data_IF_714037353857
#
_entry.id   IF_714037353857
#
_cell.length_a   1.000
_cell.length_b   1.000
_cell.length_c   1.000
_cell.angle_alpha   90.00
_cell.angle_beta   90.00
_cell.angle_gamma   90.00
#
_symmetry.space_group_name_H-M   'P 1'
#
loop_
_entity.id
_entity.type
_entity.pdbx_description
1 polymer ?
#
# COMPACT_ATOMS: atom_id res chain seq x y z
N UNK A 1 -2.23 5.29 19.44
CA UNK A 1 -2.01 4.15 18.34
C UNK A 1 -1.70 5.11 16.74
N UNK A 2 -0.36 5.24 16.13
CA UNK A 2 -0.04 6.64 15.54
C UNK A 2 -0.05 5.51 13.79
N UNK A 3 -0.54 6.28 12.90
CA UNK A 3 -0.53 5.58 12.02
C UNK A 3 -0.31 6.84 11.01
N UNK A 4 0.36 6.46 9.82
CA UNK A 4 0.72 7.49 8.85
C UNK A 4 0.05 6.98 7.52
N UNK A 5 -0.31 8.05 6.88
CA UNK A 5 -1.32 7.67 5.77
C UNK A 5 -0.37 8.38 4.75
N UNK A 6 -0.03 7.96 3.69
CA UNK A 6 0.89 8.12 2.70
C UNK A 6 0.59 8.21 1.16
N UNK A 7 1.22 9.26 0.63
CA UNK A 7 0.59 9.49 -1.04
C UNK A 7 1.54 10.07 -1.84
N UNK A 8 0.85 10.22 -2.68
CA UNK A 8 2.21 11.24 -4.19
C UNK A 8 1.29 12.20 -3.99
N UNK A 9 2.18 13.60 -3.85
CA UNK A 9 1.61 14.41 -3.84
C UNK A 9 2.14 15.48 -5.03
N UNK A 10 3.24 14.96 -5.69
CA UNK A 10 3.50 14.90 -7.14
C UNK A 10 4.48 14.14 -7.95
N UNK A 11 4.81 14.22 -9.02
CA UNK A 11 5.65 12.84 -10.16
C UNK A 11 4.98 11.74 -9.51
N UNK A 12 6.20 10.91 -9.59
CA UNK A 12 6.00 9.61 -9.97
C UNK A 12 7.38 8.66 -9.73
N UNK A 13 7.11 7.74 -9.21
CA UNK A 13 8.85 6.81 -8.85
C UNK A 13 9.38 6.57 -10.46
N UNK A 14 8.43 6.20 -11.73
CA UNK A 14 9.32 5.67 -12.62
C UNK A 14 9.62 7.31 -13.56
N UNK A 15 9.44 8.54 -13.23
CA UNK A 15 9.85 9.35 -13.92
C UNK A 15 10.87 9.93 -13.43
N UNK A 16 11.54 11.17 -14.38
CA UNK A 16 12.11 11.30 -14.27
C UNK A 16 12.74 12.68 -13.09
N UNK A 17 11.45 12.81 -12.67
CA UNK A 17 11.36 13.75 -11.88
C UNK A 17 10.95 12.90 -10.33
N UNK A 18 11.85 13.04 -9.44
CA UNK A 18 11.75 12.72 -7.97
C UNK A 18 10.64 13.06 -7.54
N UNK A 19 9.64 12.16 -6.88
CA UNK A 19 8.36 12.08 -6.24
C UNK A 19 8.54 12.55 -5.04
N UNK A 20 7.44 13.48 -4.70
CA UNK A 20 7.51 14.34 -3.67
C UNK A 20 5.86 14.04 -2.61
N UNK A 21 5.63 13.57 -1.76
CA UNK A 21 4.49 12.56 -0.89
C UNK A 21 3.92 13.58 -0.01
N UNK A 22 2.71 13.72 0.13
CA UNK A 22 1.62 14.36 1.49
C UNK A 22 1.71 12.91 2.13
N UNK A 23 2.19 12.59 4.03
CA UNK A 23 2.16 12.52 4.28
C UNK A 23 0.94 12.73 5.75
N UNK A 24 -0.06 12.29 6.17
CA UNK A 24 -0.86 12.64 7.38
C UNK A 24 -0.68 11.60 8.71
N UNK A 25 -0.43 12.01 9.36
CA UNK A 25 -0.46 11.71 10.33
C UNK A 25 -1.67 11.56 12.12
N UNK A 26 -2.01 10.29 11.72
CA UNK A 26 -3.26 10.19 12.68
C UNK A 26 -3.43 9.77 14.11
N UNK A 27 -3.01 10.60 15.31
CA UNK A 27 -2.89 9.82 16.44
C UNK A 27 -3.65 9.87 17.42
N UNK A 28 -4.09 9.29 17.83
CA UNK A 28 -5.30 9.20 18.96
C UNK A 28 -6.86 9.67 18.57
N UNK A 29 -6.93 9.98 17.25
CA UNK A 29 -8.50 10.70 16.37
C UNK A 29 -7.92 11.90 15.77
N UNK A 30 -6.72 12.59 16.55
CA UNK A 30 -6.15 13.78 15.89
C UNK A 30 -5.30 13.83 14.60
N UNK A 31 -5.52 14.39 13.76
CA UNK A 31 -4.44 14.73 12.32
C UNK A 31 -3.59 15.90 12.58
N UNK A 32 -2.69 15.48 12.37
CA UNK A 32 -1.54 16.68 11.52
C UNK A 32 -1.04 16.56 9.85
N UNK A 33 -0.12 17.25 9.34
CA UNK A 33 0.31 16.03 7.83
C UNK A 33 1.47 17.40 7.19
N UNK A 34 2.26 17.09 6.54
CA UNK A 34 3.34 17.54 5.63
C UNK A 34 2.57 17.31 4.29
N UNK A 35 2.85 18.60 3.36
CA UNK A 35 2.98 18.31 1.97
C UNK A 35 3.86 18.28 1.16
N UNK A 36 4.18 17.72 0.48
CA UNK A 36 5.55 18.22 -0.53
C UNK A 36 6.50 17.77 0.05
N UNK A 37 6.66 16.63 0.63
CA UNK A 37 7.99 16.32 1.15
C UNK A 37 9.09 15.11 0.49
N UNK A 38 10.16 15.10 0.67
CA UNK A 38 11.11 14.29 -0.19
C UNK A 38 10.49 12.97 0.34
N UNK A 39 10.78 12.10 -0.21
CA UNK A 39 10.90 10.39 0.17
C UNK A 39 12.28 10.34 1.59
N UNK A 40 13.41 11.11 0.74
CA UNK A 40 13.94 11.00 2.41
C UNK A 40 13.46 11.20 3.44
N UNK A 41 13.04 12.31 3.29
CA UNK A 41 12.04 13.11 5.02
C UNK A 41 11.15 12.02 5.53
N UNK A 42 10.09 11.72 4.31
CA UNK A 42 9.07 10.57 4.69
C UNK A 42 9.75 9.30 5.69
N UNK A 43 11.10 8.71 5.05
CA UNK A 43 11.32 8.05 5.18
C UNK A 43 11.71 7.71 6.45
N UNK A 44 12.81 9.27 6.97
CA UNK A 44 13.37 9.52 8.22
C UNK A 44 12.25 10.05 9.25
N UNK A 45 10.72 10.54 9.03
CA UNK A 45 10.12 10.57 9.61
C UNK A 45 9.47 9.23 10.31
N UNK A 46 9.03 8.36 9.23
CA UNK A 46 8.81 6.98 9.90
C UNK A 46 10.01 5.79 10.37
N UNK A 47 11.04 6.46 10.41
CA UNK A 47 12.58 5.30 11.19
C UNK A 47 12.05 6.58 12.63
N UNK A 48 11.92 7.88 12.78
CA UNK A 48 11.80 8.66 14.29
C UNK A 48 10.36 8.46 15.08
N UNK A 49 9.33 8.38 13.86
CA UNK A 49 8.08 8.62 14.95
C UNK A 49 7.56 6.82 14.98
N UNK A 50 8.35 5.85 14.59
CA UNK A 50 7.79 4.88 14.84
C UNK A 50 6.41 4.35 14.34
N UNK A 51 5.52 4.73 13.35
CA UNK A 51 4.22 4.28 13.52
C UNK A 51 3.81 2.95 13.41
N UNK A 52 2.93 2.52 14.24
CA UNK A 52 2.23 1.87 13.82
C UNK A 52 1.57 0.81 12.69
N UNK A 53 1.60 1.87 11.95
CA UNK A 53 1.00 1.23 10.45
C UNK A 53 1.67 2.11 9.19
N UNK A 54 1.79 2.48 8.28
CA UNK A 54 2.11 3.07 6.96
C UNK A 54 1.10 2.77 5.85
N UNK A 55 -0.11 3.56 5.98
CA UNK A 55 -1.14 3.01 5.04
C UNK A 55 -0.84 3.96 3.64
N UNK A 56 -0.84 2.99 2.85
CA UNK A 56 -1.26 4.24 1.46
C UNK A 56 -2.29 3.59 0.45
N UNK A 57 -2.75 4.28 -0.67
CA UNK A 57 -3.48 3.49 -1.92
C UNK A 57 -3.19 2.22 -2.25
N UNK A 58 -1.90 2.80 -2.86
CA UNK A 58 -0.66 1.79 -3.86
C UNK A 58 0.74 1.84 -3.35
N UNK A 59 1.25 0.65 -2.82
CA UNK A 59 2.67 0.87 -1.99
C UNK A 59 3.31 0.64 -3.71
N UNK A 60 3.27 1.11 -4.60
CA UNK A 60 3.90 1.32 -5.72
C UNK A 60 4.47 2.64 -6.11
N UNK A 61 3.25 3.72 -5.25
CA UNK A 61 3.41 4.92 -5.22
C UNK A 61 5.26 5.48 -4.22
N UNK A 62 5.12 4.16 -3.50
CA UNK A 62 6.88 4.89 -3.05
C UNK A 62 8.07 4.32 -3.82
N UNK A 63 7.98 3.85 -4.72
CA UNK A 63 8.85 2.84 -5.57
C UNK A 63 8.80 2.82 -7.31
N UNK A 64 9.97 2.89 -7.82
CA UNK A 64 9.16 2.70 -9.55
C UNK A 64 9.73 1.39 -9.52
N UNK A 65 10.33 0.45 -9.19
CA UNK A 65 10.16 -1.02 -9.14
C UNK A 65 9.97 -1.61 -7.93
N UNK A 66 10.03 -3.12 -8.13
CA UNK A 66 10.05 -4.13 -6.86
C UNK A 66 11.54 -4.05 -5.91
N UNK A 67 12.52 -4.11 -6.61
CA UNK A 67 13.97 -4.02 -5.71
C UNK A 67 14.02 -2.84 -5.06
N UNK A 68 13.23 -1.41 -5.44
CA UNK A 68 13.20 -0.23 -4.69
C UNK A 68 12.81 -0.34 -3.47
N UNK A 69 11.66 -1.03 -3.75
CA UNK A 69 10.25 -0.65 -2.89
C UNK A 69 10.78 -2.40 -2.00
N UNK A 70 11.66 -3.29 -2.44
CA UNK A 70 12.24 -4.21 -1.40
C UNK A 70 12.68 -3.29 -0.12
N UNK A 71 13.90 -2.39 -0.86
CA UNK A 71 14.91 -1.80 -0.44
C UNK A 71 14.45 -0.38 0.75
N UNK A 72 13.04 0.11 0.33
CA UNK A 72 12.97 1.03 1.04
C UNK A 72 11.63 0.39 2.30
N UNK A 73 11.07 -0.87 2.03
CA UNK A 73 10.54 -1.36 2.64
C UNK A 73 11.84 -2.27 3.92
N UNK A 74 12.51 -2.31 3.82
CA UNK A 74 13.66 -2.88 5.01
C UNK A 74 14.66 -2.06 5.18
N UNK A 75 14.32 -0.69 4.86
CA UNK A 75 14.46 0.61 5.71
C UNK A 75 13.55 1.22 6.93
N UNK A 76 12.64 0.89 7.03
CA UNK A 76 11.20 1.12 7.87
C UNK A 76 11.49 -0.09 9.07
N UNK A 77 11.02 0.69 10.19
CA UNK A 77 11.14 0.43 11.25
C UNK A 77 10.36 -1.73 11.54
N UNK A 78 10.62 -2.30 12.26
CA UNK A 78 10.76 -3.85 12.07
C UNK A 78 8.88 -4.18 12.88
N UNK A 79 8.86 -3.00 13.84
CA UNK A 79 7.24 -2.54 14.32
C UNK A 79 6.12 -2.24 13.77
N UNK A 80 6.94 -1.53 12.47
CA UNK A 80 5.60 -0.72 11.44
C UNK A 80 5.21 -1.33 10.48
N UNK A 81 4.07 -1.94 10.42
CA UNK A 81 3.50 -2.70 9.82
C UNK A 81 2.68 -1.40 7.97
N UNK A 82 3.06 -2.27 6.84
CA UNK A 82 2.86 -1.61 5.55
C UNK A 82 1.44 -1.65 5.01
N UNK A 83 0.66 -1.05 5.24
CA UNK A 83 -0.93 -1.23 4.95
C UNK A 83 -1.07 -0.59 3.53
N UNK A 84 -1.76 -1.39 2.37
CA UNK A 84 -2.19 -0.88 1.27
C UNK A 84 -3.61 -0.95 1.40
N UNK A 85 -4.60 0.76 1.37
CA UNK A 85 -5.82 -0.15 1.51
C UNK A 85 -6.26 -0.61 0.50
N UNK A 86 -6.58 0.08 -0.75
CA UNK A 86 -7.26 -0.03 -2.18
C UNK A 86 -6.92 -1.86 -2.27
N UNK A 87 -8.00 -2.48 -2.43
CA UNK A 87 -7.86 -3.85 -2.66
C UNK A 87 -6.98 -4.71 -3.18
N UNK A 88 -7.00 -5.96 -3.15
CA UNK A 88 -6.30 -6.66 -4.01
C UNK A 88 -7.16 -7.74 -4.86
N UNK A 89 -8.80 -7.57 -4.32
CA UNK A 89 -9.57 -8.59 -5.42
C UNK A 89 -10.70 -7.52 -6.87
N UNK A 90 -10.77 -6.28 -5.83
CA UNK A 90 -11.64 -5.42 -6.74
C UNK A 90 -10.67 -3.83 -6.61
N UNK A 91 -10.30 -3.71 -7.24
CA UNK A 91 -9.98 -1.96 -7.85
C UNK A 91 -11.31 -0.96 -7.78
N UNK A 92 -11.40 -0.80 -6.35
CA UNK A 92 -12.25 -0.15 -5.55
C UNK A 92 -11.15 1.34 -5.43
N UNK A 93 -12.33 2.29 -6.08
CA UNK A 93 -11.40 3.63 -6.24
C UNK A 93 -10.91 3.89 -4.23
N UNK A 94 -10.18 4.97 -3.98
CA UNK A 94 -10.17 5.56 -2.66
C UNK A 94 -11.24 6.22 -2.14
N UNK A 95 -11.70 6.92 -3.42
CA UNK A 95 -13.30 7.67 -3.25
C UNK A 95 -14.20 6.93 -2.85
N UNK A 96 -14.44 6.04 -3.35
CA UNK A 96 -15.67 4.87 -2.83
C UNK A 96 -15.45 4.34 -1.77
N UNK A 97 -14.49 3.87 -1.37
CA UNK A 97 -13.94 2.90 0.00
C UNK A 97 -13.98 4.11 0.99
N UNK A 98 -13.55 5.36 1.08
CA UNK A 98 -13.76 6.54 1.71
C UNK A 98 -15.60 6.36 2.02
N UNK A 99 -16.36 6.93 0.75
CA UNK A 99 -18.03 7.24 1.47
C UNK A 99 -18.20 5.67 1.82
N UNK A 100 -18.16 4.64 1.52
CA UNK A 100 -18.17 3.35 2.21
C UNK A 100 -18.42 3.16 3.67
N UNK A 101 -17.30 3.36 4.05
CA UNK A 101 -16.70 3.55 5.62
C UNK A 101 -17.13 4.67 6.48
N UNK A 102 -17.69 6.08 5.77
CA UNK A 102 -18.59 6.90 6.23
C UNK A 102 -17.35 8.01 6.64
N UNK A 103 -16.11 7.82 5.67
CA UNK A 103 -15.22 9.10 5.84
C UNK A 103 -15.11 9.94 4.75
N UNK A 104 -15.66 10.75 5.03
CA UNK A 104 -15.32 12.19 4.31
C UNK A 104 -14.58 12.74 3.31
N UNK A 105 -14.44 12.75 2.00
CA UNK A 105 -13.48 13.03 0.67
C UNK A 105 -13.55 14.06 0.35
N UNK A 106 -12.95 15.24 0.65
CA UNK A 106 -12.70 16.36 0.17
C UNK A 106 -11.73 17.08 -0.69
N UNK A 107 -11.64 16.70 -1.67
CA UNK A 107 -10.74 17.12 -2.82
C UNK A 107 -9.48 18.53 -2.94
N UNK A 108 -10.35 19.10 -2.14
CA UNK A 108 -9.17 20.72 -2.30
C UNK A 108 -8.24 20.55 -1.53
N UNK A 109 -8.37 19.13 -0.18
CA UNK A 109 -7.65 19.29 0.91
C UNK A 109 -6.20 18.84 0.28
N UNK A 110 -5.08 19.00 0.15
CA UNK A 110 -3.93 18.12 -0.66
C UNK A 110 -3.15 16.87 0.56
N UNK A 111 -4.00 17.05 1.43
CA UNK A 111 -3.81 15.90 2.57
C UNK A 111 -4.67 14.77 1.98
N UNK A 112 -5.86 14.72 1.56
CA UNK A 112 -7.02 14.20 1.33
C UNK A 112 -6.50 12.68 1.46
N UNK A 113 -6.23 12.37 0.69
CA UNK A 113 -5.66 10.92 -0.02
C UNK A 113 -4.37 10.20 1.34
N UNK A 114 -3.72 11.09 1.54
CA UNK A 114 -3.04 10.29 2.71
C UNK A 114 -4.22 10.29 4.40
N UNK A 115 -5.02 11.03 4.19
CA UNK A 115 -5.74 10.68 5.44
C UNK A 115 -6.73 9.95 5.31
N UNK A 116 -7.28 9.94 4.08
CA UNK A 116 -8.40 8.61 3.90
C UNK A 116 -7.89 7.34 4.27
N UNK A 117 -6.52 7.37 3.55
CA UNK A 117 -5.42 5.82 3.68
C UNK A 117 -5.53 5.49 4.96
N UNK A 118 -4.71 6.72 5.45
CA UNK A 118 -4.97 6.37 7.40
C UNK A 118 -6.12 5.61 7.96
N UNK A 119 -6.57 6.58 7.97
CA UNK A 119 -8.70 6.46 8.01
C UNK A 119 -9.33 5.17 7.90
N UNK A 120 -8.80 4.76 6.85
CA UNK A 120 -9.53 3.20 6.32
C UNK A 120 -7.89 2.05 7.18
N UNK A 121 -6.91 2.12 7.26
CA UNK A 121 -6.07 1.60 8.08
C UNK A 121 -6.75 1.52 9.46
N UNK A 122 -6.74 2.75 10.12
CA UNK A 122 -7.21 2.59 11.62
C UNK A 122 -8.67 2.09 11.57
N UNK A 123 -9.53 1.82 10.55
CA UNK A 123 -10.38 0.88 11.07
C UNK A 123 -10.62 -0.40 10.43
N UNK A 124 -9.53 -0.67 9.99
CA UNK A 124 -9.02 -2.34 9.69
C UNK A 124 -8.99 -2.55 8.32
N UNK A 125 -9.33 -1.65 7.29
CA UNK A 125 -9.02 -1.77 6.01
C UNK A 125 -8.01 -2.10 5.39
N UNK A 126 -7.48 -3.04 4.49
CA UNK A 126 -6.34 -2.83 3.36
C UNK A 126 -5.91 -4.46 4.38
N UNK A 127 -4.78 -4.48 3.20
CA UNK A 127 -3.96 -5.64 3.26
C UNK A 127 -2.38 -5.47 3.95
N UNK A 128 -2.10 -5.70 4.92
CA UNK A 128 -1.06 -5.58 5.73
C UNK A 128 0.49 -6.70 4.76
N UNK A 129 1.18 -5.44 4.20
CA UNK A 129 2.28 -6.49 3.48
C UNK A 129 3.43 -7.28 4.87
N UNK A 130 3.80 -8.09 4.63
CA UNK A 130 4.17 -8.99 5.92
C UNK A 130 5.78 -9.27 5.17
N UNK A 131 6.88 -9.01 5.72
CA UNK A 131 8.22 -9.55 4.98
C UNK A 131 8.13 -10.84 4.39
N UNK A 132 7.51 -11.95 4.85
CA UNK A 132 7.00 -13.10 4.02
C UNK A 132 6.56 -12.97 3.26
N UNK A 133 5.12 -12.41 2.84
CA UNK A 133 4.15 -12.37 1.59
C UNK A 133 4.85 -11.31 0.51
N UNK A 134 6.25 -10.68 1.02
CA UNK A 134 6.49 -9.69 0.09
C UNK A 134 6.81 -9.88 -1.12
N UNK A 135 7.21 -11.13 -1.33
CA UNK A 135 7.30 -11.48 -3.17
C UNK A 135 6.10 -12.07 -3.52
N UNK A 136 5.38 -12.51 -3.18
CA UNK A 136 3.86 -12.70 -3.44
C UNK A 136 3.15 -11.81 -3.89
N UNK A 137 2.71 -10.72 -2.61
CA UNK A 137 2.41 -9.52 -2.95
C UNK A 137 2.88 -8.42 -3.81
N UNK A 138 3.99 -8.46 -3.90
CA UNK A 138 4.74 -7.50 -4.85
C UNK A 138 4.61 -8.32 -6.63
N UNK A 139 3.88 -9.31 -6.62
CA UNK A 139 3.86 -10.10 -7.66
C UNK A 139 2.51 -9.55 -8.42
N UNK A 140 1.41 -9.69 -7.28
CA UNK A 140 0.04 -9.62 -7.13
C UNK A 140 -0.47 -8.24 -7.86
N UNK A 141 0.14 -7.18 -7.04
CA UNK A 141 0.30 -5.66 -7.12
C UNK A 141 0.34 -5.34 -8.17
N UNK A 142 1.45 -5.38 -8.88
CA UNK A 142 2.09 -5.50 -10.80
C UNK A 142 1.42 -5.72 -11.27
N UNK A 143 0.52 -6.31 -11.32
CA UNK A 143 0.02 -7.31 -12.19
C UNK A 143 -1.24 -6.34 -12.67
N UNK A 144 -2.12 -5.75 -11.28
CA UNK A 144 -3.57 -4.93 -11.11
C UNK A 144 -2.60 -3.26 -11.76
N UNK A 145 -2.09 -2.80 -12.11
CA UNK A 145 -1.51 -1.94 -12.60
C UNK A 145 -1.44 -1.86 -13.93
N UNK A 146 -0.88 -2.75 -15.04
CA UNK A 146 -1.15 -3.23 -16.35
C UNK A 146 -2.00 -3.51 -16.77
N UNK A 147 -3.02 -2.16 -17.56
CA UNK A 147 -4.43 -2.39 -17.79
C UNK A 147 -4.88 -3.41 -18.07
N UNK A 148 -6.42 -3.77 -18.29
CA UNK A 148 -7.72 -4.50 -18.76
C UNK A 148 -7.02 -5.20 -19.72
N UNK A 149 -5.53 -5.29 -20.78
CA UNK A 149 -5.69 -5.63 -22.43
C UNK A 149 -4.59 -6.66 -22.03
N UNK A 150 -3.72 -6.50 -20.93
CA UNK A 150 -2.44 -7.39 -20.62
C UNK A 150 -2.62 -9.08 -20.01
N UNK A 151 -3.85 -9.40 -19.33
CA UNK A 151 -3.73 -10.74 -18.66
C UNK A 151 -3.34 -11.93 -19.26
N UNK A 152 -4.67 -11.53 -19.93
CA UNK A 152 -4.99 -13.39 -20.64
C UNK A 152 -3.51 -14.19 -21.41
N UNK A 153 -2.61 -13.34 -22.10
CA UNK A 153 -1.78 -14.31 -22.50
C UNK A 153 -0.26 -14.37 -22.22
N UNK A 154 -0.10 -13.70 -20.78
CA UNK A 154 1.08 -14.15 -20.31
C UNK A 154 1.62 -15.85 -19.40
N UNK A 155 1.90 -16.42 -20.24
CA UNK A 155 2.72 -18.19 -19.71
C UNK A 155 2.76 -17.68 -18.13
N UNK A 156 3.15 -16.63 -17.73
CA UNK A 156 4.10 -16.99 -16.03
C UNK A 156 2.67 -17.08 -15.11
N UNK A 157 1.61 -16.28 -15.84
CA UNK A 157 0.30 -16.11 -14.76
C UNK A 157 -0.10 -17.38 -14.57
N UNK A 158 -0.05 -18.30 -15.58
CA UNK A 158 -0.70 -19.27 -15.45
C UNK A 158 -0.22 -20.66 -14.22
N UNK A 159 1.31 -20.49 -14.36
CA UNK A 159 2.22 -21.53 -13.68
C UNK A 159 1.74 -20.62 -11.87
N UNK A 160 1.67 -19.65 -12.15
CA UNK A 160 1.71 -19.21 -10.47
C UNK A 160 0.23 -19.26 -10.12
N UNK A 161 -0.54 -19.35 -10.84
CA UNK A 161 -1.77 -19.86 -10.49
C UNK A 161 -2.49 -21.06 -10.08
N UNK A 162 -1.46 -21.88 -10.82
CA UNK A 162 -1.60 -23.14 -10.86
C UNK A 162 -0.81 -23.85 -9.25
N UNK A 163 0.44 -22.70 -8.70
CA UNK A 163 0.88 -23.42 -7.74
C UNK A 163 0.25 -22.91 -6.73
N UNK A 164 -0.81 -21.92 -6.55
CA UNK A 164 -1.34 -21.22 -5.56
C UNK A 164 -2.05 -22.15 -5.07
N UNK A 165 -3.02 -22.81 -6.38
CA UNK A 165 -3.92 -23.18 -5.84
C UNK A 165 -3.62 -25.00 -5.69
N UNK A 166 -2.57 -25.05 -6.04
CA UNK A 166 -2.33 -26.61 -5.79
C UNK A 166 -1.81 -26.86 -3.79
N UNK A 167 -1.43 -25.49 -3.48
CA UNK A 167 -0.82 -25.30 -2.29
C UNK A 167 -1.95 -25.39 -1.18
N UNK A 168 -3.25 -24.42 -1.90
CA UNK A 168 -4.39 -24.43 -1.29
C UNK A 168 -5.33 -25.95 -1.48
N UNK A 169 -5.09 -26.49 -1.97
CA UNK A 169 -5.30 -27.86 -1.96
C UNK A 169 -4.62 -28.74 -1.09
N UNK A 170 -3.43 -28.94 -1.17
CA UNK A 170 -2.79 -29.72 -0.13
C UNK A 170 -3.04 -29.12 1.52
N UNK A 171 -3.07 -28.04 1.79
CA UNK A 171 -3.25 -27.80 3.28
C UNK A 171 -4.64 -28.11 3.17
N UNK A 172 -5.50 -28.14 2.47
CA UNK A 172 -7.01 -28.47 2.53
C UNK A 172 -7.05 -30.17 3.18
N UNK A 173 -5.97 -30.77 2.45
CA UNK A 173 -6.35 -32.06 2.63
C UNK A 173 -5.53 -32.49 3.84
N UNK A 174 -4.17 -31.90 4.41
CA UNK A 174 -3.94 -32.00 5.35
C UNK A 174 -4.74 -31.80 6.82
N UNK A 175 -5.82 -30.47 6.07
CA UNK A 175 -6.98 -29.81 7.89
C UNK A 175 -7.85 -31.48 7.90
N UNK A 176 -7.81 -32.30 6.41
CA UNK A 176 -9.03 -33.49 6.53
C UNK A 176 -8.44 -34.51 7.41
N UNK A 177 -7.55 -34.92 7.02
CA UNK A 177 -6.43 -36.22 7.69
C UNK A 177 -6.67 -35.91 9.86
#
# INVERSE_FOLDING_TARGET
MSIFGVDIASGSPSARRVPSYSLFILDGGDGSGFHMISRHKLIRLIRERQPEMVAMDNVHELASGRRELIDILRRMPPSTKVVQVTGNERPESLVKLARYHGINFDRTNPLQEAEVSARLAAKGVGAVLSAFEERTWIKVSRRRSLGRGGWSQNRYTRKIHGAVMGLARDVEKQLRE
#
